data_IF_641026909666
#
_entry.id   IF_641026909666
#
_cell.length_a   1.000
_cell.length_b   1.000
_cell.length_c   1.000
_cell.angle_alpha   90.00
_cell.angle_beta   90.00
_cell.angle_gamma   90.00
#
_symmetry.space_group_name_H-M   'P 1'
#
loop_
_entity.id
_entity.type
_entity.pdbx_description
1 polymer ?
#
# COMPACT_ATOMS: atom_id res chain seq x y z
N UNK A 1 -6.49 -17.97 -1.46
CA UNK A 1 -6.27 -18.37 -2.90
C UNK A 1 -5.20 -17.92 -3.32
N UNK A 2 -4.53 -19.14 -3.68
CA UNK A 2 -2.81 -18.60 -4.81
C UNK A 2 -3.40 -18.82 -6.44
N UNK A 3 -2.84 -17.67 -6.77
CA UNK A 3 -3.01 -17.22 -8.07
C UNK A 3 -1.39 -17.12 -8.69
N UNK A 4 -1.57 -17.53 -9.66
CA UNK A 4 0.01 -18.05 -10.46
C UNK A 4 -0.19 -17.18 -11.91
N UNK A 5 0.50 -16.28 -12.50
CA UNK A 5 0.52 -15.93 -13.50
C UNK A 5 2.05 -16.12 -14.31
N UNK A 6 2.15 -15.95 -15.54
CA UNK A 6 3.54 -15.86 -16.25
C UNK A 6 3.49 -14.52 -16.80
N UNK A 7 4.84 -14.30 -17.44
CA UNK A 7 4.88 -12.70 -17.72
C UNK A 7 6.45 -12.56 -18.89
N UNK A 8 6.56 -12.14 -19.51
CA UNK A 8 8.01 -11.74 -20.19
C UNK A 8 8.43 -10.64 -19.08
N UNK A 9 10.04 -10.76 -18.66
CA UNK A 9 10.51 -9.73 -17.95
C UNK A 9 10.33 -8.28 -18.95
N UNK A 10 10.45 -7.41 -18.39
CA UNK A 10 10.54 -5.59 -18.39
C UNK A 10 9.11 -5.78 -19.31
N UNK A 11 8.13 -6.47 -19.29
CA UNK A 11 6.81 -5.95 -19.37
C UNK A 11 5.92 -5.99 -18.39
N UNK A 12 4.44 -5.00 -18.49
CA UNK A 12 3.63 -5.23 -17.39
C UNK A 12 2.80 -7.02 -17.28
N UNK A 13 2.59 -7.24 -15.99
CA UNK A 13 2.15 -8.06 -15.96
C UNK A 13 0.58 -8.02 -15.58
N UNK A 14 -0.04 -7.91 -15.76
CA UNK A 14 -2.65 -7.53 -15.49
C UNK A 14 -2.85 -8.62 -14.98
N UNK A 15 -2.91 -8.69 -13.74
CA UNK A 15 -4.04 -9.59 -13.49
C UNK A 15 -5.28 -9.14 -12.32
N UNK A 16 -6.68 -9.83 -12.21
CA UNK A 16 -7.72 -9.73 -11.37
C UNK A 16 -7.66 -10.70 -10.11
N UNK A 17 -8.16 -9.85 -9.08
CA UNK A 17 -8.28 -10.64 -7.69
C UNK A 17 -9.66 -10.07 -7.51
N UNK A 18 -10.49 -11.19 -7.86
CA UNK A 18 -11.64 -11.17 -7.73
C UNK A 18 -12.15 -10.96 -6.20
N UNK A 19 -12.77 -10.32 -5.44
CA UNK A 19 -13.17 -10.39 -4.62
C UNK A 19 -12.36 -9.74 -3.82
N UNK A 20 -11.68 -8.74 -3.97
CA UNK A 20 -10.35 -8.41 -2.85
C UNK A 20 -10.78 -7.63 -1.78
N UNK A 21 -10.15 -7.88 -1.06
CA UNK A 21 -10.32 -7.16 0.51
C UNK A 21 -9.58 -5.90 0.62
N UNK A 22 -10.03 -4.81 0.71
CA UNK A 22 -9.32 -3.39 0.54
C UNK A 22 -8.65 -2.86 1.33
N UNK A 23 -7.66 -2.61 1.31
CA UNK A 23 -6.58 -2.42 2.19
C UNK A 23 -7.04 -0.76 2.79
N UNK A 24 -6.98 -0.14 4.48
CA UNK A 24 -7.32 1.29 4.90
C UNK A 24 -6.71 0.72 6.00
N UNK A 25 -6.56 2.32 6.92
CA UNK A 25 -5.94 2.46 8.29
C UNK A 25 -6.76 1.57 8.94
N UNK A 26 -8.06 1.35 8.86
CA UNK A 26 -9.18 0.14 9.49
C UNK A 26 -9.12 -1.01 9.56
N UNK A 27 -8.59 -1.68 8.40
CA UNK A 27 -8.62 -3.02 8.03
C UNK A 27 -7.08 -2.74 7.01
N UNK A 28 -5.89 -2.93 7.96
CA UNK A 28 -4.99 -3.31 7.10
C UNK A 28 -4.58 -4.54 6.47
N UNK A 29 -5.66 -4.77 5.66
CA UNK A 29 -5.17 -6.24 5.09
C UNK A 29 -4.29 -6.40 3.61
N UNK A 30 -3.11 -7.13 3.95
CA UNK A 30 -2.24 -7.28 3.13
C UNK A 30 -2.06 -8.60 2.22
N UNK A 31 -2.10 -8.28 0.80
CA UNK A 31 -1.86 -10.09 0.19
C UNK A 31 -0.10 -9.92 0.11
N UNK A 32 0.33 -11.30 -0.11
CA UNK A 32 1.68 -11.40 -0.02
C UNK A 32 2.05 -12.04 -1.47
N UNK A 33 3.03 -11.58 -2.38
CA UNK A 33 3.38 -12.29 -3.36
C UNK A 33 5.01 -12.68 -3.25
N UNK A 34 5.01 -13.51 -4.57
CA UNK A 34 6.52 -13.93 -4.82
C UNK A 34 6.49 -13.87 -6.49
N UNK A 35 7.68 -13.25 -6.80
CA UNK A 35 8.03 -13.21 -8.28
C UNK A 35 9.36 -14.05 -8.39
N UNK A 36 9.00 -15.30 -9.26
CA UNK A 36 10.65 -15.84 -9.81
C UNK A 36 10.93 -15.71 -11.70
N UNK A 37 12.05 -15.31 -11.68
CA UNK A 37 12.51 -14.99 -12.65
C UNK A 37 14.11 -16.38 -12.58
N UNK A 38 14.09 -16.98 -13.14
CA UNK A 38 15.24 -18.49 -12.76
C UNK A 38 15.26 -18.87 -12.05
N UNK A 39 16.73 -18.47 -11.59
CA UNK A 39 17.09 -19.09 -9.95
C UNK A 39 16.62 -17.88 -8.85
N UNK A 40 16.30 -16.48 -9.34
CA UNK A 40 15.95 -15.49 -8.30
C UNK A 40 14.37 -15.03 -7.89
N UNK A 41 14.38 -14.83 -6.79
CA UNK A 41 13.12 -15.28 -5.97
C UNK A 41 13.17 -13.76 -4.89
N UNK A 42 12.00 -12.98 -5.02
CA UNK A 42 11.54 -11.79 -4.62
C UNK A 42 10.45 -12.14 -3.87
N UNK A 43 10.05 -11.69 -2.42
CA UNK A 43 8.75 -12.09 -1.82
C UNK A 43 8.80 -10.54 -1.32
N UNK A 44 7.32 -9.98 -1.17
CA UNK A 44 6.73 -8.95 -0.86
C UNK A 44 5.08 -9.14 -0.76
N UNK A 45 4.83 -7.62 -0.14
CA UNK A 45 3.27 -7.66 0.15
C UNK A 45 3.12 -6.19 -0.99
N UNK A 46 1.47 -6.65 -1.03
CA UNK A 46 0.39 -5.21 -0.95
C UNK A 46 -0.65 -5.06 -0.95
N UNK A 47 -1.00 -3.49 -0.67
CA UNK A 47 -2.45 -3.28 0.17
C UNK A 47 -2.79 -3.14 -1.75
N UNK A 48 -4.78 -3.56 -1.51
CA UNK A 48 -5.22 -3.11 -2.43
C UNK A 48 -6.21 -2.10 -2.15
N UNK A 49 -6.00 -0.93 -2.64
CA UNK A 49 -6.71 0.29 -2.18
C UNK A 49 -6.86 1.24 -3.70
N UNK A 50 -7.99 2.45 -3.54
CA UNK A 50 -7.95 3.39 -4.32
C UNK A 50 -7.89 4.64 -3.73
N UNK A 51 -7.40 5.83 -4.24
CA UNK A 51 -7.51 7.15 -3.87
C UNK A 51 -7.59 7.94 -5.16
N UNK A 52 -8.65 8.81 -4.85
CA UNK A 52 -9.16 9.57 -5.82
C UNK A 52 -9.43 11.31 -4.75
N UNK A 53 -9.53 12.18 -5.77
CA UNK A 53 -10.02 13.64 -5.20
C UNK A 53 -11.60 13.26 -5.85
N UNK A 54 -12.42 14.04 -5.22
CA UNK A 54 -13.83 13.88 -5.58
C UNK A 54 -14.54 14.91 -4.86
N UNK A 55 -15.56 15.38 -5.46
CA UNK A 55 -16.35 16.83 -5.29
C UNK A 55 -17.54 15.27 -3.91
N UNK A 56 -17.86 16.32 -3.08
CA UNK A 56 -18.60 15.92 -2.28
C UNK A 56 -20.00 16.31 -2.41
N UNK A 57 -20.88 16.24 -1.64
CA UNK A 57 -22.43 15.99 -2.08
C UNK A 57 -22.45 17.86 -1.38
N UNK A 58 -21.54 18.41 -0.58
CA UNK A 58 -21.80 19.93 -0.57
C UNK A 58 -21.07 20.41 -1.40
N UNK A 59 -20.45 19.92 -2.38
CA UNK A 59 -19.50 20.98 -3.52
C UNK A 59 -17.93 21.22 -2.97
N UNK A 60 -17.67 20.21 -1.79
CA UNK A 60 -16.19 20.60 -1.69
C UNK A 60 -15.38 19.54 -2.39
N UNK A 61 -14.34 19.68 -2.45
CA UNK A 61 -13.24 18.91 -3.12
C UNK A 61 -12.79 18.13 -1.44
N UNK A 62 -12.84 16.83 -2.00
CA UNK A 62 -11.79 16.23 -0.79
C UNK A 62 -11.09 14.56 -1.50
N UNK A 63 -10.16 14.29 -0.68
CA UNK A 63 -9.57 13.21 -0.90
C UNK A 63 -10.59 11.87 -0.62
N UNK A 64 -10.31 10.78 -1.76
CA UNK A 64 -11.38 9.82 -1.02
C UNK A 64 -10.20 8.58 -0.89
N UNK A 65 -10.42 7.48 0.11
CA UNK A 65 -9.65 6.10 0.13
C UNK A 65 -10.90 4.87 -0.17
N UNK A 66 -10.95 4.15 -1.29
CA UNK A 66 -11.94 3.34 -1.51
C UNK A 66 -13.49 3.96 -1.60
N UNK A 67 -13.14 4.71 -2.36
CA UNK A 67 -14.36 5.67 -2.61
C UNK A 67 -15.44 6.34 -1.19
N UNK A 68 -15.09 6.45 -0.32
CA UNK A 68 -15.49 6.62 1.22
C UNK A 68 -14.55 7.92 1.56
N UNK A 69 -14.98 9.59 1.92
CA UNK A 69 -13.71 10.51 2.13
C UNK A 69 -13.25 10.03 3.69
N UNK A 70 -11.77 10.17 3.69
CA UNK A 70 -11.51 9.65 5.02
C UNK A 70 -10.73 10.79 5.52
N UNK A 71 -10.97 11.08 6.47
CA UNK A 71 -10.07 12.91 7.46
C UNK A 71 -8.86 12.22 7.52
N UNK A 72 -7.37 12.59 7.06
CA UNK A 72 -6.80 12.18 7.14
C UNK A 72 -6.02 13.12 8.40
N UNK A 73 -6.27 12.13 10.18
CA UNK A 73 -6.10 12.87 10.69
C UNK A 73 -4.22 12.06 11.28
N UNK A 74 -2.86 12.75 11.18
CA UNK A 74 -1.84 12.33 11.69
C UNK A 74 -0.69 13.39 11.66
N UNK A 75 0.19 12.70 12.57
CA UNK A 75 1.17 13.84 13.31
C UNK A 75 2.49 13.86 11.96
N UNK A 76 3.51 15.16 11.63
CA UNK A 76 4.23 15.32 10.85
C UNK A 76 5.35 14.26 11.61
N UNK A 77 5.83 12.97 11.17
CA UNK A 77 7.30 12.77 11.96
C UNK A 77 7.77 12.94 10.32
N UNK A 78 9.31 13.64 11.23
CA UNK A 78 10.29 14.28 10.21
C UNK A 78 11.69 13.04 10.38
N UNK A 79 11.45 12.30 10.79
CA UNK A 79 12.55 10.79 10.63
C UNK A 79 13.44 11.59 11.55
N UNK A 80 13.42 12.41 12.85
CA UNK A 80 14.32 12.67 13.78
C UNK A 80 13.85 11.78 14.74
N UNK A 81 15.73 11.20 15.32
CA UNK A 81 15.92 10.55 16.47
C UNK A 81 16.81 11.42 17.25
N UNK A 82 16.41 11.60 18.81
CA UNK A 82 17.63 12.37 19.60
C UNK A 82 19.29 12.17 19.20
N UNK A 83 19.37 10.99 19.01
CA UNK A 83 20.63 9.85 19.35
C UNK A 83 21.32 9.95 18.20
N UNK A 84 20.13 9.76 16.98
CA UNK A 84 21.00 9.20 15.60
C UNK A 84 20.57 10.40 14.43
N UNK A 85 20.06 11.23 14.88
CA UNK A 85 19.45 12.03 13.90
C UNK A 85 18.48 11.71 13.05
N UNK A 86 18.86 11.18 11.88
CA UNK A 86 18.46 10.33 11.00
C UNK A 86 18.37 9.16 10.41
N UNK A 87 18.87 8.17 11.67
CA UNK A 87 18.95 7.16 12.23
C UNK A 87 17.97 6.62 13.46
N UNK A 88 16.69 5.65 12.83
CA UNK A 88 16.07 4.96 14.36
C UNK A 88 17.35 4.23 15.40
N UNK A 89 16.97 4.31 16.38
CA UNK A 89 18.30 3.55 17.17
C UNK A 89 17.19 2.19 17.36
N UNK A 90 16.55 1.64 17.01
CA UNK A 90 16.53 0.25 16.84
C UNK A 90 15.45 0.36 16.04
N UNK A 91 14.37 -1.14 15.78
CA UNK A 91 14.01 -1.37 15.08
C UNK A 91 12.25 -0.97 14.88
N UNK A 92 12.47 -1.43 16.38
CA UNK A 92 10.84 -0.74 17.47
C UNK A 92 10.67 0.06 17.67
N UNK A 93 12.02 1.34 17.24
CA UNK A 93 11.70 2.70 17.14
C UNK A 93 11.24 2.89 16.05
N UNK A 94 10.88 2.43 14.81
CA UNK A 94 11.12 3.31 13.82
C UNK A 94 9.27 2.48 13.45
#
# INVERSE_FOLDING_TARGET
MEVQHQGTANTFVTFTVPYAQLWSPSNPFLYHFEVELGQDTVQSYLGIRTIEKRTDNRGILRPFLNGQFVFQLGTLDQGFWPDGLHTAPTFEAM
#
